data_IF_832848842420
#
_entry.id   IF_832848842420
#
_cell.length_a   1.000
_cell.length_b   1.000
_cell.length_c   1.000
_cell.angle_alpha   90.00
_cell.angle_beta   90.00
_cell.angle_gamma   90.00
#
_symmetry.space_group_name_H-M   'P 1'
#
loop_
_entity.id
_entity.type
_entity.pdbx_description
1 polymer ?
#
# COMPACT_ATOMS: atom_id res chain seq x y z
N UNK A 1 11.54 -7.79 4.65
CA UNK A 1 12.36 -7.31 5.36
C UNK A 1 12.89 -6.11 4.70
N UNK A 2 13.72 -5.17 5.79
CA UNK A 2 14.14 -4.12 5.18
C UNK A 2 15.58 -4.18 4.42
N UNK A 3 16.32 -5.41 3.97
CA UNK A 3 17.40 -5.73 3.08
C UNK A 3 16.53 -5.97 1.88
N UNK A 4 15.81 -6.65 1.64
CA UNK A 4 14.43 -7.11 0.55
C UNK A 4 14.13 -5.83 -0.05
N UNK A 5 13.70 -4.98 0.63
CA UNK A 5 13.10 -3.82 0.36
C UNK A 5 14.43 -2.66 -0.30
N UNK A 6 15.42 -2.55 0.11
CA UNK A 6 16.67 -2.04 -0.11
C UNK A 6 17.10 -3.07 -1.87
N UNK A 7 17.32 -4.11 -2.08
CA UNK A 7 17.64 -4.26 -2.81
C UNK A 7 16.81 -3.87 -4.22
N UNK A 8 15.17 -3.90 -3.57
CA UNK A 8 14.26 -3.47 -4.81
C UNK A 8 14.25 -2.60 -4.59
N UNK A 9 14.79 -1.07 -4.06
CA UNK A 9 14.82 0.42 -4.43
C UNK A 9 15.96 0.02 -5.66
N UNK A 10 16.83 -0.49 -4.92
CA UNK A 10 18.09 -0.47 -5.94
C UNK A 10 18.05 -0.52 -7.22
N UNK A 11 17.50 -1.34 -7.48
CA UNK A 11 17.18 -2.55 -9.10
C UNK A 11 15.84 -1.87 -9.73
N UNK A 12 14.55 -1.06 -9.03
CA UNK A 12 13.84 -0.77 -9.70
C UNK A 12 13.76 0.55 -9.61
N UNK A 13 14.52 1.39 -8.62
CA UNK A 13 14.34 2.91 -8.40
C UNK A 13 13.09 3.50 -8.59
N UNK A 14 12.29 4.61 -9.92
CA UNK A 14 11.11 4.93 -10.03
C UNK A 14 10.30 4.02 -10.01
N UNK A 15 10.44 2.68 -10.55
CA UNK A 15 9.19 1.98 -10.57
C UNK A 15 8.68 1.14 -9.50
N UNK A 16 9.69 1.14 -8.26
CA UNK A 16 8.99 1.20 -7.03
C UNK A 16 8.12 2.16 -6.49
N UNK A 17 6.83 1.97 -6.46
CA UNK A 17 5.76 3.11 -6.11
C UNK A 17 5.74 2.89 -4.77
N UNK A 18 6.01 2.14 -4.49
CA UNK A 18 5.56 1.79 -2.60
C UNK A 18 5.96 0.95 -1.61
N UNK A 19 5.86 0.47 -0.70
CA UNK A 19 6.01 -1.01 0.49
C UNK A 19 4.67 -0.70 1.21
N UNK A 20 4.03 -2.14 1.21
CA UNK A 20 3.42 -2.33 2.53
C UNK A 20 3.96 -3.36 3.63
N UNK A 21 3.66 -3.25 4.45
CA UNK A 21 4.04 -3.71 5.59
C UNK A 21 3.16 -5.08 5.67
N UNK A 22 3.28 -5.63 6.18
CA UNK A 22 2.69 -7.02 6.16
C UNK A 22 2.44 -7.21 7.99
N UNK A 23 1.42 -7.08 8.26
CA UNK A 23 1.20 -7.49 10.32
C UNK A 23 0.02 -8.17 9.60
N UNK A 24 -0.61 -8.47 10.62
CA UNK A 24 -1.76 -9.61 11.53
C UNK A 24 -3.02 -8.98 10.71
N UNK A 25 -3.35 -7.78 10.74
CA UNK A 25 -4.39 -7.58 10.19
C UNK A 25 -4.70 -7.68 8.56
N UNK A 26 -3.72 -7.79 7.74
CA UNK A 26 -3.74 -8.12 6.24
C UNK A 26 -4.02 -9.77 6.53
N UNK A 27 -3.55 -10.54 7.03
CA UNK A 27 -3.54 -12.30 7.82
C UNK A 27 -4.87 -12.03 8.03
N UNK A 28 -5.65 -11.41 8.28
CA UNK A 28 -7.01 -11.50 9.36
C UNK A 28 -7.96 -11.56 8.08
N UNK A 29 -7.72 -9.90 7.64
CA UNK A 29 -8.34 -9.73 6.67
C UNK A 29 -8.85 -10.50 5.19
N UNK A 30 -7.97 -11.57 5.09
CA UNK A 30 -7.56 -12.69 4.13
C UNK A 30 -8.51 -13.35 4.63
N UNK A 31 -8.61 -14.03 6.07
CA UNK A 31 -9.59 -15.25 6.61
C UNK A 31 -10.62 -15.01 6.85
N UNK A 32 -11.30 -13.71 6.70
CA UNK A 32 -13.08 -13.26 6.75
C UNK A 32 -13.17 -12.46 5.04
N UNK A 33 -12.01 -12.81 4.66
CA UNK A 33 -13.04 -12.52 2.78
C UNK A 33 -12.70 -11.13 3.04
N UNK A 34 -11.64 -10.20 3.37
CA UNK A 34 -12.30 -9.08 3.14
C UNK A 34 -10.69 -7.99 2.94
N UNK A 35 -11.03 -6.85 2.37
CA UNK A 35 -9.57 -6.18 1.76
C UNK A 35 -9.35 -5.27 3.68
N UNK A 36 -8.10 -5.36 3.36
CA UNK A 36 -7.39 -4.81 4.54
C UNK A 36 -8.08 -3.74 4.82
N UNK A 37 -8.49 -2.79 3.69
CA UNK A 37 -8.81 -1.36 3.73
C UNK A 37 -10.42 -1.31 4.62
N UNK A 38 -11.32 -2.07 4.32
CA UNK A 38 -12.35 -2.61 5.31
C UNK A 38 -12.03 -2.84 6.83
N UNK A 39 -11.19 -3.86 6.58
CA UNK A 39 -11.21 -4.80 8.07
C UNK A 39 -10.49 -4.15 9.13
N UNK A 40 -9.74 -3.11 8.27
CA UNK A 40 -8.28 -1.95 9.70
C UNK A 40 -8.34 -0.87 9.12
N UNK A 41 -9.41 0.00 8.64
CA UNK A 41 -9.23 0.97 7.77
C UNK A 41 -7.63 1.82 8.71
N UNK A 42 -7.76 1.94 9.50
CA UNK A 42 -6.63 2.88 10.21
C UNK A 42 -5.58 1.83 10.62
N UNK A 43 -5.51 0.43 10.23
CA UNK A 43 -3.91 0.20 10.38
C UNK A 43 -2.63 0.66 9.06
N UNK A 44 -1.59 0.01 9.52
CA UNK A 44 -0.49 0.47 8.95
C UNK A 44 -1.06 0.02 7.04
N UNK A 45 -1.23 -1.33 7.13
CA UNK A 45 -1.73 -2.16 5.66
C UNK A 45 -2.30 -1.24 4.80
N UNK A 46 -3.27 -0.33 5.52
CA UNK A 46 -4.13 0.50 4.79
C UNK A 46 -3.82 1.31 4.22
N UNK A 47 -2.87 2.00 5.25
CA UNK A 47 -2.39 3.59 5.49
C UNK A 47 -0.91 3.06 3.86
N UNK A 48 -0.87 2.11 3.80
CA UNK A 48 0.73 1.44 2.89
C UNK A 48 -0.18 1.97 1.40
N UNK A 49 -1.03 1.03 1.45
CA UNK A 49 -2.29 0.72 0.12
C UNK A 49 -2.33 2.09 0.03
N UNK A 50 -3.16 3.34 0.12
CA UNK A 50 -3.12 4.55 0.17
C UNK A 50 -2.12 4.84 -0.23
N UNK A 51 -1.45 5.48 0.34
CA UNK A 51 0.13 6.20 -0.36
C UNK A 51 0.84 5.07 -1.54
N UNK A 52 0.29 4.36 -2.18
CA UNK A 52 0.55 3.49 -3.40
C UNK A 52 0.05 4.23 -3.92
N UNK A 53 -1.76 3.90 -3.53
CA UNK A 53 -2.66 4.69 -4.64
C UNK A 53 -1.96 6.14 -4.81
N UNK A 54 -2.06 6.87 -3.85
CA UNK A 54 -1.52 8.29 -4.43
C UNK A 54 -0.54 8.62 -5.73
N UNK A 55 0.97 7.49 -4.98
CA UNK A 55 1.22 7.22 -5.98
C UNK A 55 1.32 7.59 -7.38
N UNK A 56 0.81 5.53 -7.57
CA UNK A 56 0.16 5.74 -8.88
C UNK A 56 -0.65 6.69 -9.26
N UNK A 57 -1.53 7.35 -8.76
CA UNK A 57 -2.37 8.42 -9.26
C UNK A 57 -1.93 9.08 -9.90
N UNK A 58 -1.11 9.98 -9.02
CA UNK A 58 0.21 11.27 -9.65
C UNK A 58 1.01 10.57 -11.00
N UNK A 59 1.54 9.52 -11.20
CA UNK A 59 1.87 9.31 -12.00
C UNK A 59 1.48 8.83 -13.38
N UNK A 60 0.21 8.71 -12.97
CA UNK A 60 -0.91 8.92 -14.12
C UNK A 60 -1.61 9.82 -14.52
N UNK A 61 -1.65 10.83 -13.88
CA UNK A 61 -2.14 12.37 -13.94
C UNK A 61 -4.27 11.75 -13.79
N UNK A 62 -4.35 11.36 -12.67
CA UNK A 62 -5.45 10.56 -12.19
C UNK A 62 -5.69 11.78 -10.92
N UNK A 63 -7.32 11.78 -10.86
CA UNK A 63 -7.86 12.47 -9.62
C UNK A 63 -7.78 11.20 -8.37
N UNK A 64 -7.17 11.48 -7.29
CA UNK A 64 -7.30 11.24 -6.04
C UNK A 64 -9.13 11.07 -5.38
N UNK A 65 -10.11 10.35 -6.45
CA UNK A 65 -11.40 10.20 -6.08
C UNK A 65 -11.43 9.52 -4.37
N UNK A 66 -12.13 9.54 -3.94
CA UNK A 66 -12.80 9.29 -2.66
C UNK A 66 -11.26 9.49 -1.66
N UNK A 67 -9.85 10.40 -2.02
CA UNK A 67 -8.94 10.96 -0.91
C UNK A 67 -9.12 11.75 -0.02
N UNK A 68 -10.39 12.86 -1.04
CA UNK A 68 -10.49 13.93 0.02
C UNK A 68 -11.71 13.60 1.00
N UNK A 69 -11.80 12.23 1.69
CA UNK A 69 -13.00 12.04 2.56
C UNK A 69 -11.96 11.22 3.73
#
# INVERSE_FOLDING_TARGET
>A
SKDITRVMQDSLGDRLIGVIHEDQAVREALAYDQSVLEYDTHGQAADDLRKCAQVLAQRLGLPLVGAAR
#
